data_IF_432730959571
#
_entry.id   IF_432730959571
#
_cell.length_a   1.000
_cell.length_b   1.000
_cell.length_c   1.000
_cell.angle_alpha   90.00
_cell.angle_beta   90.00
_cell.angle_gamma   90.00
#
_symmetry.space_group_name_H-M   'P 1'
#
loop_
_entity.id
_entity.type
_entity.pdbx_description
1 polymer ?
#
# COMPACT_ATOMS: atom_id res chain seq x y z
N UNK A 1 42.68 -6.32 -41.81
CA UNK A 1 41.68 -6.18 -40.91
C UNK A 1 41.50 -4.62 -40.68
N UNK A 2 40.99 -3.98 -40.77
CA UNK A 2 41.27 -2.48 -40.51
C UNK A 2 41.01 -2.16 -38.73
N UNK A 3 42.34 -1.79 -38.10
CA UNK A 3 42.10 -1.37 -36.50
C UNK A 3 40.69 -0.33 -36.51
N UNK A 4 40.53 0.31 -37.35
CA UNK A 4 39.32 1.15 -37.70
C UNK A 4 37.78 0.79 -37.37
N UNK A 5 37.77 -0.52 -38.44
CA UNK A 5 36.64 -1.13 -38.53
C UNK A 5 36.56 -2.43 -36.72
N UNK A 6 37.49 -2.56 -36.49
CA UNK A 6 37.29 -3.01 -34.87
C UNK A 6 37.22 -2.32 -33.71
N UNK A 7 37.09 -0.69 -34.11
CA UNK A 7 36.76 -0.14 -32.84
C UNK A 7 35.43 0.61 -32.79
N UNK A 8 35.07 0.27 -34.19
CA UNK A 8 33.51 0.81 -34.20
C UNK A 8 32.44 -0.25 -33.86
N UNK A 9 32.98 -1.68 -34.35
CA UNK A 9 32.03 -2.71 -33.80
C UNK A 9 32.52 -3.02 -31.90
N UNK A 10 33.33 -2.35 -31.17
CA UNK A 10 33.36 -2.48 -30.26
C UNK A 10 32.48 -1.32 -29.11
N UNK A 11 32.39 -0.23 -29.77
CA UNK A 11 31.85 0.74 -29.37
C UNK A 11 30.40 0.35 -29.90
N UNK A 12 29.74 0.24 -30.71
CA UNK A 12 28.37 -0.23 -31.01
C UNK A 12 27.94 -1.70 -29.85
N UNK A 13 28.53 -2.47 -29.86
CA UNK A 13 28.30 -3.65 -28.84
C UNK A 13 28.28 -3.32 -27.43
N UNK A 14 29.32 -1.71 -26.80
CA UNK A 14 29.03 -1.90 -25.69
C UNK A 14 27.72 -0.26 -25.42
N UNK A 15 27.12 0.03 -26.48
CA UNK A 15 25.94 1.02 -26.50
C UNK A 15 25.04 -0.01 -26.57
N UNK A 16 24.90 -1.19 -27.36
CA UNK A 16 23.67 -2.12 -27.42
C UNK A 16 23.78 -2.72 -25.33
N UNK A 17 24.73 -3.01 -25.38
CA UNK A 17 24.87 -3.64 -24.21
C UNK A 17 24.27 -2.97 -23.15
N UNK A 18 24.85 -1.76 -23.09
CA UNK A 18 23.71 -0.16 -22.14
C UNK A 18 22.32 -0.45 -21.93
N UNK A 19 21.77 -0.12 -23.67
CA UNK A 19 20.55 -0.31 -23.75
C UNK A 19 19.95 -1.40 -23.45
N UNK A 20 20.41 -2.35 -23.23
CA UNK A 20 20.03 -3.97 -22.93
C UNK A 20 20.27 -3.55 -20.87
N UNK A 21 20.81 -3.52 -20.59
CA UNK A 21 20.96 -3.13 -19.28
C UNK A 21 19.84 -2.04 -18.68
N UNK A 22 19.36 -1.15 -19.57
CA UNK A 22 18.66 -0.17 -19.29
C UNK A 22 17.18 -0.68 -19.65
N UNK A 23 17.10 -1.77 -20.42
CA UNK A 23 15.39 -2.41 -20.47
C UNK A 23 14.82 -3.08 -19.91
N UNK A 24 15.79 -3.42 -18.59
CA UNK A 24 15.17 -4.18 -17.32
C UNK A 24 14.14 -3.58 -16.70
N UNK A 25 13.23 -3.74 -16.46
CA UNK A 25 12.23 -2.99 -15.42
C UNK A 25 12.79 -3.17 -13.80
N UNK A 26 13.15 -2.20 -13.04
CA UNK A 26 13.28 -2.33 -11.75
C UNK A 26 12.23 -2.86 -11.19
N UNK A 27 11.46 -4.35 -11.26
CA UNK A 27 10.41 -4.28 -10.59
C UNK A 27 10.81 -4.21 -8.85
N UNK A 28 10.81 -3.05 -8.21
CA UNK A 28 10.40 -2.92 -7.35
C UNK A 28 9.42 -3.84 -6.23
N UNK A 29 9.63 -4.59 -5.55
CA UNK A 29 9.01 -5.83 -4.79
C UNK A 29 8.04 -5.15 -4.40
N UNK A 30 6.47 -4.85 -5.12
CA UNK A 30 5.54 -4.18 -4.44
C UNK A 30 5.23 -4.46 -3.18
N UNK A 31 5.46 -4.08 -1.93
CA UNK A 31 5.30 -3.85 -0.35
C UNK A 31 3.62 -4.41 -0.38
N UNK A 32 3.09 -3.83 -0.80
CA UNK A 32 1.51 -4.02 -0.85
C UNK A 32 1.42 -5.62 -1.40
N UNK A 33 1.54 -5.93 -2.42
CA UNK A 33 1.35 -6.88 -3.44
C UNK A 33 1.88 -8.39 -2.40
N UNK A 34 3.07 -7.62 -1.95
CA UNK A 34 3.91 -9.17 -0.79
C UNK A 34 2.44 -9.35 0.47
N UNK A 35 2.40 -8.18 1.12
CA UNK A 35 1.65 -8.05 2.02
C UNK A 35 0.15 -9.15 1.94
N UNK A 36 -0.60 -8.35 0.82
CA UNK A 36 -1.98 -8.79 0.52
C UNK A 36 -2.43 -9.71 -0.10
N UNK A 37 -0.79 -10.38 -0.38
CA UNK A 37 -1.11 -12.02 -0.66
C UNK A 37 -1.64 -12.99 0.29
N UNK A 38 -1.20 -12.66 1.37
CA UNK A 38 -1.43 -13.20 2.87
C UNK A 38 -2.74 -12.82 3.57
N UNK A 39 -2.98 -11.71 2.94
CA UNK A 39 -4.22 -11.69 3.76
C UNK A 39 -5.40 -12.33 2.97
N UNK A 40 -6.85 -12.68 3.97
CA UNK A 40 -8.08 -13.63 3.59
C UNK A 40 -8.84 -12.40 2.24
N UNK A 41 -8.14 -11.22 1.95
CA UNK A 41 -9.38 -10.71 1.09
C UNK A 41 -7.87 -9.55 0.10
N UNK A 42 -7.66 -10.29 -0.46
CA UNK A 42 -6.13 -9.31 -1.32
C UNK A 42 -6.87 -7.96 -2.38
N UNK A 43 -7.76 -8.12 -3.01
CA UNK A 43 -8.25 -7.11 -3.32
C UNK A 43 -8.60 -5.96 -2.53
N UNK A 44 -9.14 -6.11 -1.50
CA UNK A 44 -9.81 -5.27 0.05
C UNK A 44 -8.49 -4.48 -0.05
N UNK A 45 -7.49 -5.47 0.63
CA UNK A 45 -6.07 -4.89 1.20
C UNK A 45 -5.30 -4.18 0.47
N UNK A 46 -5.62 -4.20 -0.73
CA UNK A 46 -4.87 -3.31 -1.89
C UNK A 46 -5.37 -2.24 -2.18
N UNK A 47 -6.49 -2.44 -2.09
CA UNK A 47 -7.57 -0.95 -2.01
C UNK A 47 -7.55 -0.01 -0.58
N UNK A 48 -7.67 -0.65 0.40
CA UNK A 48 -7.38 0.06 1.71
C UNK A 48 -6.00 0.61 1.85
N UNK A 49 -4.58 0.10 1.36
CA UNK A 49 -3.43 0.51 1.49
C UNK A 49 -3.23 1.30 0.44
N UNK A 50 -3.88 1.44 -0.52
CA UNK A 50 -3.81 2.99 -1.93
C UNK A 50 -4.19 3.73 -1.66
N UNK A 51 -5.24 3.48 -0.77
CA UNK A 51 -5.97 5.21 0.19
C UNK A 51 -4.32 6.04 0.73
N UNK A 52 -3.43 5.65 0.83
CA UNK A 52 -2.35 6.71 1.32
C UNK A 52 -1.73 5.95 0.24
N UNK A 53 -0.83 7.74 -0.90
CA UNK A 53 -0.30 7.23 -1.93
C UNK A 53 1.35 7.02 -1.27
N UNK A 54 1.66 7.14 -0.29
CA UNK A 54 2.70 6.82 0.34
C UNK A 54 3.13 5.29 0.59
N UNK A 55 1.96 4.60 0.34
CA UNK A 55 2.17 3.01 0.40
C UNK A 55 3.09 2.60 -0.36
N UNK A 56 2.88 2.79 -1.84
CA UNK A 56 3.34 2.28 -2.88
C UNK A 56 4.54 2.68 -2.90
N UNK A 57 5.28 3.47 -1.98
CA UNK A 57 6.72 4.04 -2.12
C UNK A 57 7.95 3.53 -0.93
N UNK A 58 6.97 3.18 -0.34
CA UNK A 58 7.67 3.19 1.63
C UNK A 58 8.54 1.69 1.45
N UNK A 59 10.09 1.80 1.72
CA UNK A 59 11.12 0.95 1.55
C UNK A 59 10.90 0.01 2.37
N UNK A 60 9.91 0.00 3.19
CA UNK A 60 10.05 -1.42 4.18
C UNK A 60 8.67 -1.73 4.92
N UNK A 61 8.94 -2.92 5.44
CA UNK A 61 7.12 -3.12 6.42
C UNK A 61 7.18 -2.95 7.15
N UNK A 62 7.83 -1.86 8.36
CA UNK A 62 7.48 -1.15 9.15
C UNK A 62 6.78 -0.17 8.62
N UNK A 63 7.45 0.41 7.75
CA UNK A 63 6.82 1.77 7.07
C UNK A 63 5.83 1.55 6.69
N UNK A 64 5.41 0.44 6.28
CA UNK A 64 4.02 0.18 5.46
C UNK A 64 2.96 0.13 6.46
N UNK A 65 3.58 -0.60 7.63
CA UNK A 65 2.47 -1.30 8.84
C UNK A 65 2.12 0.26 9.69
N UNK A 66 3.19 0.77 9.38
CA UNK A 66 2.62 2.52 10.23
C UNK A 66 1.43 2.70 9.64
N UNK A 67 1.54 2.95 7.68
CA UNK A 67 0.84 3.59 7.14
C UNK A 67 -0.91 2.77 7.44
N UNK A 68 -0.86 1.28 7.28
CA UNK A 68 -1.39 0.39 7.54
C UNK A 68 -2.64 0.66 9.02
N UNK A 69 -1.45 0.90 10.10
CA UNK A 69 -2.30 1.31 11.08
C UNK A 69 -2.92 2.60 11.26
N UNK A 70 -2.24 3.89 10.83
CA UNK A 70 -2.73 4.77 10.45
C UNK A 70 -3.85 5.31 9.75
N UNK A 71 -4.26 4.01 8.96
CA UNK A 71 -5.67 4.18 7.88
C UNK A 71 -6.51 3.47 8.66
N UNK A 72 -6.37 2.14 9.75
CA UNK A 72 -6.99 1.56 10.47
C UNK A 72 -7.65 2.57 11.55
N UNK A 73 -6.84 3.36 12.17
CA UNK A 73 -7.17 4.20 13.18
C UNK A 73 -7.96 5.41 12.66
N UNK A 74 -7.92 5.95 11.40
CA UNK A 74 -8.78 6.94 10.97
C UNK A 74 -10.35 6.13 10.88
N UNK A 75 -10.46 5.47 9.80
CA UNK A 75 -11.09 4.62 9.28
C UNK A 75 -12.26 3.93 10.50
N UNK A 76 -11.33 3.39 11.93
CA UNK A 76 -12.14 3.33 12.65
C UNK A 76 -12.64 4.83 13.41
N UNK A 77 -12.10 5.84 13.77
CA UNK A 77 -12.59 6.99 14.17
C UNK A 77 -13.67 7.79 13.47
N UNK A 78 -13.44 7.64 12.86
CA UNK A 78 -14.70 7.70 11.55
C UNK A 78 -16.25 6.75 11.89
N UNK A 79 -16.03 5.40 11.21
CA UNK A 79 -16.86 4.57 12.05
C UNK A 79 -17.68 4.86 13.58
N UNK A 80 -16.36 4.97 14.66
CA UNK A 80 -17.16 5.43 15.65
C UNK A 80 -18.03 6.52 15.85
N UNK A 81 -17.68 7.63 14.59
CA UNK A 81 -18.49 9.20 15.00
C UNK A 81 -19.69 8.73 14.58
N UNK A 82 -19.52 8.27 13.34
CA UNK A 82 -20.91 8.27 12.71
C UNK A 82 -22.05 7.56 13.09
N UNK A 83 -21.31 5.67 14.00
CA UNK A 83 -22.70 5.25 14.63
C UNK A 83 -22.76 6.16 16.21
N UNK A 84 -21.84 7.36 16.20
CA UNK A 84 -22.46 7.76 17.68
C UNK A 84 -23.51 8.88 17.17
N UNK A 85 -23.23 9.44 15.98
CA UNK A 85 -24.51 10.26 15.16
C UNK A 85 -25.49 9.76 15.18
N UNK A 86 -25.88 8.29 14.52
CA UNK A 86 -26.77 7.99 14.48
C UNK A 86 -27.81 7.30 15.46
N UNK A 87 -26.67 6.89 16.95
CA UNK A 87 -27.42 6.83 18.23
C UNK A 87 -27.72 8.00 18.85
N UNK A 88 -27.18 8.82 18.69
CA UNK A 88 -28.03 9.97 19.24
C UNK A 88 -29.15 10.73 18.31
N UNK A 89 -29.69 10.57 17.22
CA UNK A 89 -30.02 10.70 16.25
C UNK A 89 -31.65 9.63 16.61
N UNK A 90 -31.19 8.63 16.39
CA UNK A 90 -32.59 7.49 16.45
C UNK A 90 -33.69 7.27 17.59
N UNK A 91 -34.79 7.45 17.34
CA UNK A 91 -35.92 6.82 18.00
C UNK A 91 -36.29 5.59 18.32
N UNK A 92 -35.13 4.53 17.94
CA UNK A 92 -35.13 3.23 18.10
C UNK A 92 -34.54 2.90 19.06
N UNK A 93 -34.77 2.20 20.63
CA UNK A 93 -34.04 2.14 21.86
C UNK A 93 -32.96 1.25 21.99
N UNK A 94 -33.06 0.40 20.77
CA UNK A 94 -32.22 -0.86 20.32
C UNK A 94 -30.92 -0.41 19.62
N UNK A 95 -30.28 1.00 19.29
CA UNK A 95 -29.35 1.34 18.91
C UNK A 95 -28.25 1.36 19.79
N UNK A 96 -28.16 0.05 19.77
CA UNK A 96 -27.48 -0.01 21.34
C UNK A 96 -25.97 0.56 21.90
N UNK A 97 -26.38 1.04 23.13
CA UNK A 97 -24.41 1.38 23.56
C UNK A 97 -23.60 0.85 23.23
N UNK A 98 -23.83 -0.62 23.70
CA UNK A 98 -23.00 -2.05 23.51
C UNK A 98 -22.27 -1.22 21.92
N UNK A 99 -22.72 -1.53 21.15
CA UNK A 99 -21.98 -0.87 19.71
C UNK A 99 -20.09 -0.21 20.19
N UNK A 100 -21.17 0.80 20.70
CA UNK A 100 -20.33 2.14 20.95
C UNK A 100 -19.19 2.31 22.27
N UNK A 101 -19.70 1.23 23.37
CA UNK A 101 -18.61 0.73 24.06
C UNK A 101 -18.04 -0.09 23.58
N UNK A 102 -18.06 -1.49 22.78
CA UNK A 102 -16.84 -2.09 21.76
C UNK A 102 -16.52 -1.37 21.23
N UNK A 103 -16.52 0.14 20.84
CA UNK A 103 -15.43 0.60 19.97
C UNK A 103 -14.81 1.09 20.59
N UNK A 104 -15.26 1.53 22.02
CA UNK A 104 -14.10 2.32 22.54
C UNK A 104 -13.06 0.78 23.65
N UNK A 105 -13.49 -0.09 23.91
CA UNK A 105 -12.43 -1.04 23.76
C UNK A 105 -11.03 -1.21 22.87
N UNK A 106 -11.23 -1.48 21.60
CA UNK A 106 -10.58 -1.21 20.22
C UNK A 106 -8.91 -0.27 20.69
N UNK A 107 -9.64 1.23 21.56
CA UNK A 107 -8.78 2.17 21.40
C UNK A 107 -7.47 1.75 22.54
N UNK A 108 -7.68 1.22 23.51
CA UNK A 108 -6.85 0.58 24.29
C UNK A 108 -7.14 1.42 25.71
#
# INVERSE_FOLDING_TARGET
>A
MDSQFQSHVLIQMTIFFLLFLHSFPSTKANLVDDVCKDTRDTPSCAYALEQDPNAISVPDFKSLAKIALRLVVSNSTDSKNFIQDMAQKSTEPTLNKDCVRRWLRIRG
#
